data_IF_549540362543
#
_entry.id   IF_549540362543
#
_cell.length_a   1.000
_cell.length_b   1.000
_cell.length_c   1.000
_cell.angle_alpha   90.00
_cell.angle_beta   90.00
_cell.angle_gamma   90.00
#
_symmetry.space_group_name_H-M   'P 1'
#
loop_
_entity.id
_entity.type
_entity.pdbx_description
1 polymer ?
#
# COMPACT_ATOMS: atom_id res chain seq x y z
N UNK A 1 3.68 -3.80 -29.49
CA UNK A 1 3.33 -4.19 -27.68
C UNK A 1 4.19 -3.53 -27.27
N UNK A 2 3.42 -2.12 -26.78
CA UNK A 2 4.41 -0.73 -26.32
C UNK A 2 5.29 -1.11 -25.28
N UNK A 3 4.77 -2.21 -24.29
CA UNK A 3 6.01 -2.30 -23.27
C UNK A 3 5.83 -3.80 -23.09
N UNK A 4 7.37 -4.24 -23.33
CA UNK A 4 7.57 -5.79 -23.47
C UNK A 4 8.27 -6.13 -21.96
N UNK A 5 7.97 -7.41 -21.66
CA UNK A 5 8.30 -7.64 -20.14
C UNK A 5 9.88 -7.20 -19.96
N UNK A 6 10.72 -7.33 -20.61
CA UNK A 6 12.56 -6.57 -20.54
C UNK A 6 12.28 -5.17 -20.23
N UNK A 7 11.24 -4.53 -20.43
CA UNK A 7 10.82 -2.92 -19.90
C UNK A 7 10.25 -3.21 -18.62
N UNK A 8 8.85 -3.45 -18.33
CA UNK A 8 8.05 -3.76 -17.31
C UNK A 8 9.19 -4.49 -16.05
N UNK A 9 9.90 -5.32 -16.17
CA UNK A 9 10.87 -5.75 -15.11
C UNK A 9 11.64 -4.90 -14.61
N UNK A 10 12.80 -4.01 -15.23
CA UNK A 10 13.63 -3.52 -14.25
C UNK A 10 12.77 -2.17 -13.80
N UNK A 11 11.90 -1.44 -14.82
CA UNK A 11 10.45 -0.46 -13.96
C UNK A 11 10.71 -0.68 -12.73
N UNK A 12 9.73 -1.98 -12.32
CA UNK A 12 9.50 -2.35 -10.92
C UNK A 12 10.75 -2.16 -10.13
N UNK A 13 11.52 -2.73 -10.54
CA UNK A 13 12.82 -2.71 -9.75
C UNK A 13 13.15 -1.71 -9.06
N UNK A 14 13.28 -0.38 -10.33
CA UNK A 14 14.03 0.77 -10.07
C UNK A 14 12.47 1.69 -9.28
N UNK A 15 11.50 1.04 -8.98
CA UNK A 15 10.69 1.73 -7.81
C UNK A 15 10.58 1.56 -6.96
N UNK A 16 11.06 0.06 -6.76
CA UNK A 16 11.62 -0.25 -5.31
C UNK A 16 12.65 0.44 -4.86
N UNK A 17 13.87 0.69 -5.51
CA UNK A 17 15.00 0.67 -5.19
C UNK A 17 15.06 2.09 -4.86
N UNK A 18 14.08 3.30 -5.91
CA UNK A 18 13.98 4.13 -5.68
C UNK A 18 12.93 4.83 -4.04
N UNK A 19 13.09 3.75 -3.65
CA UNK A 19 12.36 3.86 -1.79
C UNK A 19 12.96 3.46 -0.74
N UNK A 20 14.15 2.45 -1.10
CA UNK A 20 14.81 2.26 -0.41
C UNK A 20 15.79 2.98 0.54
N UNK A 21 16.00 4.34 -0.32
CA UNK A 21 16.63 5.19 0.93
C UNK A 21 15.69 5.60 1.83
N UNK A 22 15.00 6.61 1.57
CA UNK A 22 13.39 6.70 2.46
C UNK A 22 13.26 5.77 3.44
N UNK A 23 13.26 4.43 3.26
CA UNK A 23 13.06 3.44 4.46
C UNK A 23 14.28 3.17 5.19
N UNK A 24 15.10 3.34 4.28
CA UNK A 24 17.10 3.41 5.57
C UNK A 24 16.86 4.80 6.49
N UNK A 25 16.37 5.83 6.11
CA UNK A 25 16.32 7.27 6.73
C UNK A 25 15.27 6.69 8.05
N UNK A 26 13.60 6.10 7.81
CA UNK A 26 12.95 5.65 8.54
C UNK A 26 13.79 4.68 9.71
N UNK A 27 14.35 3.58 9.40
CA UNK A 27 14.76 3.11 10.03
C UNK A 27 15.68 3.63 10.84
N UNK A 28 16.57 4.07 10.39
CA UNK A 28 17.90 5.09 11.20
C UNK A 28 17.45 5.29 12.61
N UNK A 29 16.57 5.78 12.89
CA UNK A 29 16.07 6.19 14.22
C UNK A 29 15.65 5.37 15.59
N UNK A 30 15.24 4.19 14.63
CA UNK A 30 14.82 3.14 15.56
C UNK A 30 15.59 1.74 14.83
N UNK A 31 16.81 1.63 15.01
CA UNK A 31 17.41 0.30 14.07
C UNK A 31 16.61 -1.00 14.66
N UNK A 32 16.98 -1.05 16.03
CA UNK A 32 16.68 -2.24 16.82
C UNK A 32 15.15 -2.90 16.30
N UNK A 33 14.13 -1.52 16.48
CA UNK A 33 12.57 -2.18 16.02
C UNK A 33 12.81 -2.45 14.22
N UNK A 34 13.63 -1.82 14.08
CA UNK A 34 12.91 -1.85 12.49
C UNK A 34 13.79 -3.54 11.80
N UNK A 35 14.50 -3.33 12.83
CA UNK A 35 15.28 -5.01 12.40
C UNK A 35 14.40 -6.31 13.10
N UNK A 36 13.87 -5.80 14.52
CA UNK A 36 12.96 -7.09 14.85
C UNK A 36 11.56 -7.15 13.77
N UNK A 37 10.89 -6.14 12.86
CA UNK A 37 9.93 -6.06 12.65
C UNK A 37 10.06 -6.96 11.21
N UNK A 38 11.64 -6.78 10.34
CA UNK A 38 12.26 -7.45 9.34
C UNK A 38 12.42 -8.65 9.75
N UNK A 39 12.88 -8.86 10.89
CA UNK A 39 13.15 -10.43 11.12
C UNK A 39 12.01 -11.46 11.35
N UNK A 40 11.00 -10.34 11.73
CA UNK A 40 9.75 -11.54 12.29
C UNK A 40 8.69 -11.56 10.44
N UNK A 41 9.23 -10.38 10.09
CA UNK A 41 7.95 -10.71 8.73
C UNK A 41 9.32 -11.94 7.85
N UNK A 42 10.31 -11.76 7.04
CA UNK A 42 11.39 -12.62 7.20
C UNK A 42 10.99 -13.92 7.40
N UNK A 43 11.22 -13.98 8.90
CA UNK A 43 10.83 -15.24 9.61
C UNK A 43 9.54 -16.09 8.85
N UNK A 44 8.29 -14.94 9.15
CA UNK A 44 7.27 -15.64 9.00
C UNK A 44 7.05 -16.26 6.78
N UNK A 45 7.88 -15.62 6.60
CA UNK A 45 8.24 -15.61 5.21
C UNK A 45 8.63 -16.90 4.38
N UNK A 46 9.72 -17.14 5.37
CA UNK A 46 10.38 -18.44 4.89
C UNK A 46 9.98 -19.67 5.84
N UNK A 47 9.80 -19.60 7.33
CA UNK A 47 9.81 -20.71 7.65
C UNK A 47 7.63 -21.31 8.25
N UNK A 48 7.18 -20.34 7.88
CA UNK A 48 5.49 -20.25 8.19
C UNK A 48 4.79 -21.14 7.48
N UNK A 49 3.84 -21.80 7.05
CA UNK A 49 2.82 -22.69 6.44
C UNK A 49 1.66 -22.43 6.34
N UNK A 50 1.12 -22.59 5.26
CA UNK A 50 -0.77 -21.98 4.86
C UNK A 50 -0.50 -20.47 5.06
N UNK A 51 -2.05 -20.42 5.69
CA UNK A 51 -2.42 -18.97 5.58
C UNK A 51 -1.34 -17.89 6.45
N UNK A 52 -0.78 -18.49 7.09
CA UNK A 52 0.17 -17.68 7.56
C UNK A 52 1.42 -16.67 6.97
N UNK A 53 1.72 -17.85 5.82
CA UNK A 53 2.27 -17.64 5.12
C UNK A 53 2.14 -16.34 4.24
N UNK A 54 0.97 -15.62 3.53
CA UNK A 54 0.44 -15.22 3.21
C UNK A 54 0.72 -13.52 3.65
N UNK A 55 0.26 -13.29 4.97
CA UNK A 55 0.34 -12.09 5.87
C UNK A 55 1.90 -11.98 6.52
N UNK A 56 3.14 -12.48 6.07
CA UNK A 56 4.26 -12.09 6.42
C UNK A 56 4.43 -10.75 7.31
N UNK A 57 3.89 -9.48 6.48
CA UNK A 57 4.31 -7.71 6.32
C UNK A 57 3.59 -7.42 8.21
N UNK A 58 2.28 -8.24 7.72
CA UNK A 58 1.37 -7.78 8.99
C UNK A 58 1.63 -8.35 10.21
N UNK A 59 2.15 -9.22 10.23
CA UNK A 59 2.79 -10.02 11.24
C UNK A 59 3.85 -9.77 11.74
N UNK A 60 4.73 -9.03 10.86
CA UNK A 60 5.94 -8.02 11.22
C UNK A 60 5.66 -6.94 11.85
N UNK A 61 4.52 -5.72 11.43
CA UNK A 61 4.49 -4.67 11.47
C UNK A 61 3.23 -4.81 13.47
N UNK A 62 2.79 -5.92 13.70
CA UNK A 62 2.23 -6.81 15.21
C UNK A 62 3.19 -6.72 15.67
N UNK A 63 4.35 -7.75 15.20
CA UNK A 63 5.37 -7.67 16.12
C UNK A 63 6.66 -6.61 16.76
N UNK A 64 6.97 -6.03 15.37
CA UNK A 64 7.67 -5.02 15.34
C UNK A 64 7.03 -4.15 16.74
N UNK A 65 5.44 -3.66 16.53
CA UNK A 65 4.58 -2.99 17.54
C UNK A 65 5.13 -2.76 19.00
N UNK A 66 4.31 -4.64 18.66
CA UNK A 66 4.20 -4.78 20.11
C UNK A 66 5.88 -4.67 20.84
N UNK A 67 7.19 -5.20 20.25
CA UNK A 67 8.08 -4.93 20.74
C UNK A 67 8.31 -3.28 21.00
N UNK A 68 7.97 -2.54 20.16
CA UNK A 68 8.46 -0.76 20.14
C UNK A 68 7.94 -0.41 21.31
N UNK A 69 6.08 -0.93 21.84
CA UNK A 69 5.75 -0.76 23.08
C UNK A 69 6.57 -1.46 24.23
N UNK A 70 6.70 -2.36 24.40
CA UNK A 70 8.01 -3.21 25.42
C UNK A 70 8.80 -2.09 25.81
N UNK A 71 9.44 -1.30 24.90
CA UNK A 71 11.04 -0.23 24.59
C UNK A 71 10.18 0.95 25.68
N UNK A 72 9.02 1.22 25.64
CA UNK A 72 8.40 2.29 26.28
C UNK A 72 8.23 3.76 24.64
N UNK A 73 8.54 3.28 23.46
CA UNK A 73 8.87 4.23 22.27
C UNK A 73 7.06 4.53 22.14
N UNK A 74 6.26 3.67 22.48
CA UNK A 74 4.52 3.98 21.83
C UNK A 74 4.19 5.22 23.58
N UNK A 75 3.46 6.01 22.71
CA UNK A 75 2.54 6.63 23.73
C UNK A 75 1.04 6.51 22.90
N UNK A 76 0.32 5.74 24.01
CA UNK A 76 -0.79 5.46 23.48
C UNK A 76 -2.13 6.84 23.60
N UNK A 77 -1.45 7.93 24.41
CA UNK A 77 -2.67 8.63 24.57
C UNK A 77 -3.23 9.25 23.49
N UNK A 78 -3.06 9.27 22.47
CA UNK A 78 -4.00 9.86 20.58
C UNK A 78 -5.26 8.42 20.73
N UNK A 79 -4.38 7.28 21.19
CA UNK A 79 -5.68 6.35 20.85
C UNK A 79 -7.18 6.70 21.82
N UNK A 80 -6.35 6.67 23.22
CA UNK A 80 -7.19 7.13 24.30
C UNK A 80 -8.22 8.12 24.38
N UNK A 81 -7.91 9.29 23.61
CA UNK A 81 -8.17 10.57 23.14
C UNK A 81 -9.35 10.91 21.64
N UNK A 82 -9.16 9.72 20.95
CA UNK A 82 -9.84 9.24 19.75
C UNK A 82 -11.11 9.50 19.82
N UNK A 83 -12.22 9.64 18.76
CA UNK A 83 -13.44 9.64 19.53
C UNK A 83 -13.71 7.97 18.35
N UNK A 84 -14.93 7.56 18.52
CA UNK A 84 -14.96 5.90 18.13
C UNK A 84 -15.46 6.09 16.70
N UNK A 85 -16.29 7.26 16.14
CA UNK A 85 -16.00 7.90 14.84
C UNK A 85 -15.98 9.14 14.32
N UNK A 86 -15.29 9.11 12.87
CA UNK A 86 -14.89 10.60 12.55
C UNK A 86 -15.29 10.47 11.05
N UNK A 87 -15.25 11.80 10.69
CA UNK A 87 -15.45 11.46 9.24
C UNK A 87 -13.69 11.73 8.56
N UNK A 88 -13.22 10.93 7.36
CA UNK A 88 -11.70 11.32 7.19
C UNK A 88 -11.86 12.58 6.37
N UNK A 89 -10.90 13.24 6.31
CA UNK A 89 -10.44 14.83 6.32
C UNK A 89 -10.26 14.72 4.64
N UNK A 90 -11.59 15.55 4.26
CA UNK A 90 -11.46 15.12 2.76
C UNK A 90 -10.21 16.67 2.21
N UNK A 91 -9.76 16.84 1.40
CA UNK A 91 -9.05 18.12 1.00
C UNK A 91 -9.06 17.80 -0.79
N UNK A 92 -10.26 18.55 -0.93
CA UNK A 92 -10.27 19.25 -2.39
C UNK A 92 -9.19 19.89 -2.74
N UNK A 93 -8.81 19.50 -4.45
CA UNK A 93 -8.21 20.22 -5.01
C UNK A 93 -8.29 21.53 -4.95
N UNK A 94 -7.23 22.40 -4.74
CA UNK A 94 -7.06 23.55 -5.40
C UNK A 94 -7.10 23.69 -6.63
N UNK A 95 -7.68 24.22 -7.66
CA UNK A 95 -7.71 24.54 -8.81
C UNK A 95 -7.28 25.18 -9.09
N UNK A 96 -6.14 26.34 -8.75
CA UNK A 96 -5.05 27.00 -9.26
C UNK A 96 -4.35 26.78 -10.09
N UNK A 97 -4.47 26.73 -11.53
CA UNK A 97 -4.06 26.11 -12.45
C UNK A 97 -2.59 25.93 -12.81
N UNK A 98 -2.13 25.52 -11.12
CA UNK A 98 -0.50 25.78 -11.37
C UNK A 98 0.12 24.81 -12.63
N UNK A 99 -0.14 24.64 -14.00
CA UNK A 99 0.58 24.19 -14.85
C UNK A 99 2.23 23.18 -14.28
N UNK A 100 3.02 23.80 -13.53
CA UNK A 100 3.99 23.43 -13.04
C UNK A 100 4.08 22.50 -12.46
N UNK A 101 2.88 21.98 -11.16
CA UNK A 101 2.79 21.12 -10.13
C UNK A 101 2.24 19.91 -11.30
N UNK A 102 1.75 20.12 -12.41
CA UNK A 102 1.11 18.80 -13.10
C UNK A 102 1.93 18.76 -13.93
N UNK A 103 3.42 19.21 -14.01
CA UNK A 103 4.06 19.28 -14.67
C UNK A 103 5.03 18.36 -14.12
N UNK A 104 5.39 18.61 -13.06
CA UNK A 104 5.80 17.89 -12.03
C UNK A 104 5.41 16.39 -11.40
N UNK A 105 4.11 16.27 -11.58
CA UNK A 105 3.55 14.78 -10.99
C UNK A 105 3.40 13.99 -12.35
N UNK A 106 3.44 14.70 -13.75
CA UNK A 106 2.84 13.93 -14.38
C UNK A 106 3.42 12.41 -15.42
N UNK A 107 4.53 12.81 -14.50
CA UNK A 107 5.72 11.45 -14.89
C UNK A 107 5.18 10.48 -14.10
N UNK A 108 4.96 10.88 -12.82
CA UNK A 108 4.36 9.52 -11.70
C UNK A 108 3.24 8.76 -12.70
N UNK A 109 2.16 9.11 -13.30
CA UNK A 109 1.25 8.77 -14.09
C UNK A 109 1.80 7.45 -14.91
N UNK A 110 3.23 7.82 -15.63
CA UNK A 110 3.53 6.97 -16.66
C UNK A 110 4.21 5.72 -15.74
N UNK A 111 4.64 5.79 -14.25
CA UNK A 111 5.25 5.22 -13.70
C UNK A 111 4.45 4.04 -13.38
N UNK A 112 3.20 4.55 -12.76
CA UNK A 112 1.75 3.68 -12.06
C UNK A 112 1.34 3.30 -13.16
N UNK A 113 1.04 3.64 -15.21
CA UNK A 113 0.88 2.91 -15.60
C UNK A 113 1.62 1.80 -16.24
N UNK A 114 2.92 1.69 -15.91
CA UNK A 114 4.15 0.32 -15.75
C UNK A 114 3.93 -0.15 -14.54
N UNK A 115 3.76 -0.13 -13.85
CA UNK A 115 3.55 -0.59 -12.64
C UNK A 115 2.25 -1.59 -12.74
N UNK A 116 0.92 -1.19 -12.98
CA UNK A 116 -0.32 -1.73 -13.09
C UNK A 116 -0.05 -2.85 -14.35
N UNK A 117 0.50 -2.26 -15.45
CA UNK A 117 1.29 -3.25 -16.30
C UNK A 117 1.59 -4.96 -15.74
N UNK A 118 2.71 -4.68 -14.76
CA UNK A 118 3.44 -5.58 -14.57
C UNK A 118 2.67 -6.19 -13.26
N UNK A 119 1.40 -5.62 -12.76
CA UNK A 119 0.25 -6.64 -11.91
C UNK A 119 -0.82 -7.25 -12.72
N UNK A 120 -0.84 -6.69 -13.96
CA UNK A 120 -2.07 -7.39 -14.56
C UNK A 120 -1.04 -8.83 -15.51
N UNK A 121 -0.01 -8.78 -15.58
CA UNK A 121 0.76 -9.67 -16.29
C UNK A 121 0.95 -10.74 -15.36
N UNK A 122 1.57 -10.34 -13.91
CA UNK A 122 1.74 -11.22 -12.49
C UNK A 122 0.07 -11.81 -12.64
N UNK A 123 -0.85 -11.25 -12.23
CA UNK A 123 -2.17 -11.80 -12.06
C UNK A 123 -2.42 -12.80 -13.32
N UNK A 124 -2.14 -12.36 -14.60
CA UNK A 124 -2.77 -13.15 -15.91
C UNK A 124 -2.25 -14.26 -15.77
N UNK A 125 -0.53 -14.56 -15.32
CA UNK A 125 0.10 -15.31 -15.37
C UNK A 125 -0.58 -16.66 -13.93
N UNK A 126 -0.76 -16.03 -12.76
CA UNK A 126 -1.58 -16.67 -11.60
C UNK A 126 -2.98 -16.90 -12.00
N UNK A 127 -3.66 -16.56 -12.27
CA UNK A 127 -5.11 -16.86 -13.11
C UNK A 127 -4.84 -18.31 -14.19
N UNK A 128 -3.72 -18.20 -14.84
CA UNK A 128 -4.18 -18.51 -15.98
C UNK A 128 -5.03 -18.16 -17.09
N UNK A 129 -5.27 -16.66 -16.90
CA UNK A 129 -5.88 -15.85 -18.07
C UNK A 129 -5.66 -15.01 -18.36
N UNK A 130 -5.21 -14.77 -19.53
CA UNK A 130 -4.65 -13.05 -20.79
C UNK A 130 -5.85 -12.00 -19.91
N UNK A 131 -5.31 -11.59 -19.42
CA UNK A 131 -6.14 -10.32 -18.96
C UNK A 131 -6.20 -8.44 -20.03
N UNK A 132 -4.73 -9.44 -20.46
CA UNK A 132 -4.36 -8.14 -21.56
C UNK A 132 -5.68 -8.40 -22.77
N UNK A 133 -5.76 -9.34 -23.06
CA UNK A 133 -6.74 -9.27 -23.91
C UNK A 133 -8.01 -9.62 -23.63
N UNK A 134 -8.72 -10.31 -22.60
CA UNK A 134 -9.99 -10.01 -21.90
C UNK A 134 -10.18 -9.58 -20.26
N UNK A 135 -10.59 -8.66 -19.70
CA UNK A 135 -11.04 -7.56 -20.99
C UNK A 135 -10.72 -6.66 -20.88
N UNK A 136 -9.34 -6.47 -21.53
CA UNK A 136 -8.37 -5.74 -22.20
C UNK A 136 -8.07 -5.05 -21.66
N UNK A 137 -6.51 -4.37 -22.26
CA UNK A 137 -5.83 -3.46 -21.25
C UNK A 137 -6.50 -2.44 -21.56
N UNK A 138 -6.89 -1.91 -21.94
CA UNK A 138 -7.79 -0.77 -22.08
C UNK A 138 -8.39 -0.40 -20.97
N UNK A 139 -9.60 -1.60 -20.21
CA UNK A 139 -10.51 -1.54 -19.55
C UNK A 139 -9.62 -1.36 -18.32
N UNK A 140 -8.79 -2.36 -17.95
CA UNK A 140 -8.14 -2.02 -16.70
C UNK A 140 -7.23 -0.99 -16.49
N UNK A 141 -6.79 -0.43 -17.51
CA UNK A 141 -5.93 1.36 -17.02
C UNK A 141 -7.09 2.39 -17.25
N UNK A 142 -8.31 1.84 -17.84
CA UNK A 142 -9.15 2.77 -17.48
C UNK A 142 -9.50 3.11 -16.53
N UNK A 143 -9.73 1.87 -15.70
CA UNK A 143 -10.44 1.59 -14.11
C UNK A 143 -9.79 2.31 -13.17
N UNK A 144 -7.92 1.80 -13.48
CA UNK A 144 -7.05 2.86 -12.89
C UNK A 144 -6.92 4.13 -12.95
N UNK A 145 -7.14 4.45 -13.82
CA UNK A 145 -7.24 5.92 -14.22
C UNK A 145 -8.34 7.23 -13.53
N UNK A 146 -9.32 6.09 -13.83
CA UNK A 146 -10.95 6.31 -12.74
C UNK A 146 -10.71 6.33 -11.59
N UNK A 147 -10.22 5.47 -10.77
CA UNK A 147 -9.41 5.79 -9.34
C UNK A 147 -8.49 6.15 -9.22
N UNK A 148 -7.91 6.59 -9.87
CA UNK A 148 -6.84 7.70 -9.21
C UNK A 148 -7.75 8.90 -9.34
N UNK A 149 -8.16 9.08 -10.29
CA UNK A 149 -9.26 10.44 -10.44
C UNK A 149 -9.68 10.89 -9.67
N UNK A 150 -10.81 9.87 -9.09
CA UNK A 150 -11.74 10.00 -7.43
C UNK A 150 -10.82 10.20 -6.92
N UNK A 151 -9.72 9.37 -6.15
CA UNK A 151 -8.92 9.66 -5.27
C UNK A 151 -8.45 11.25 -5.32
N UNK A 152 -8.07 11.74 -6.24
CA UNK A 152 -7.26 13.06 -6.34
C UNK A 152 -8.29 14.24 -6.08
N UNK A 153 -9.76 14.15 -6.45
CA UNK A 153 -10.73 15.04 -6.22
C UNK A 153 -10.96 14.68 -4.73
N UNK A 154 -10.75 13.93 -3.88
CA UNK A 154 -11.41 13.30 -2.95
C UNK A 154 -9.50 13.82 -1.90
N UNK A 155 -8.42 14.28 -2.35
CA UNK A 155 -7.44 14.72 -1.63
C UNK A 155 -6.55 13.38 -1.26
N UNK A 156 -6.86 12.38 -2.08
CA UNK A 156 -5.78 10.76 -1.50
C UNK A 156 -4.54 11.37 -2.63
N UNK A 157 -3.84 10.28 -2.16
CA UNK A 157 -2.63 9.96 -2.92
C UNK A 157 -3.20 8.88 -4.43
N UNK A 158 -2.38 9.00 -4.88
CA UNK A 158 -2.81 8.47 -6.80
C UNK A 158 -2.58 6.79 -6.23
N UNK A 159 -3.08 6.32 -6.88
CA UNK A 159 -3.41 4.61 -6.23
C UNK A 159 -3.24 3.85 -7.51
N UNK A 160 -2.79 2.54 -7.48
CA UNK A 160 -2.61 1.41 -8.52
C UNK A 160 -2.69 -0.10 -8.39
N UNK A 161 -2.88 -0.64 -8.86
CA UNK A 161 -2.71 -2.15 -8.43
C UNK A 161 -1.85 -2.96 -7.53
N UNK A 162 -1.88 -3.57 -6.67
CA UNK A 162 -0.86 -4.11 -5.88
C UNK A 162 -0.67 -5.36 -5.87
N UNK A 163 0.46 -5.29 -5.95
CA UNK A 163 1.36 -6.66 -6.64
C UNK A 163 1.32 -7.51 -5.68
N UNK A 164 2.06 -7.83 -4.23
CA UNK A 164 1.35 -8.45 -3.16
C UNK A 164 -0.03 -9.07 -3.21
N UNK A 165 -0.84 -8.79 -3.26
CA UNK A 165 -2.10 -9.76 -3.75
C UNK A 165 -1.94 -10.63 -4.57
N UNK A 166 -0.93 -10.54 -5.61
CA UNK A 166 -0.75 -12.14 -6.83
C UNK A 166 -0.29 -13.14 -5.63
N UNK A 167 0.49 -12.92 -4.46
CA UNK A 167 0.94 -14.12 -4.12
C UNK A 167 -0.12 -14.57 -3.41
N UNK A 168 -0.86 -13.67 -2.97
CA UNK A 168 -2.53 -14.63 -1.93
C UNK A 168 -2.82 -15.24 -2.99
N UNK A 169 -3.37 -14.47 -4.25
CA UNK A 169 -4.25 -15.06 -5.30
C UNK A 169 -3.38 -16.85 -5.35
N UNK A 170 -1.73 -16.56 -5.89
CA UNK A 170 -1.42 -17.84 -6.02
C UNK A 170 -1.20 -19.16 -5.04
N UNK A 171 -1.50 -18.48 -3.49
CA UNK A 171 -1.62 -19.52 -2.48
C UNK A 171 -3.08 -20.39 -2.10
N UNK A 172 -4.03 -19.35 -2.40
CA UNK A 172 -5.11 -19.46 -2.07
C UNK A 172 -6.50 -20.49 -3.11
N UNK A 173 -5.46 -19.97 -4.47
CA UNK A 173 -6.46 -20.07 -5.60
C UNK A 173 -7.76 -19.66 -5.38
N UNK A 174 -8.16 -18.92 -4.91
CA UNK A 174 -9.36 -17.95 -5.17
C UNK A 174 -9.41 -16.84 -5.81
N UNK A 175 -10.00 -16.63 -6.95
CA UNK A 175 -9.94 -15.95 -8.39
C UNK A 175 -11.10 -15.09 -7.64
N UNK A 176 -12.26 -15.39 -7.03
CA UNK A 176 -13.56 -14.88 -6.93
C UNK A 176 -13.53 -13.31 -7.21
N UNK A 177 -13.65 -11.98 -7.80
CA UNK A 177 -13.56 -10.46 -7.69
C UNK A 177 -14.90 -9.84 -6.57
N UNK A 178 -15.75 -10.89 -6.46
CA UNK A 178 -16.97 -10.71 -5.03
C UNK A 178 -16.04 -10.42 -4.11
N UNK A 179 -15.16 -11.10 -3.64
CA UNK A 179 -14.22 -10.83 -2.72
C UNK A 179 -13.06 -9.70 -2.32
N UNK A 180 -12.83 -9.18 -3.40
CA UNK A 180 -11.87 -8.19 -3.52
C UNK A 180 -12.82 -6.68 -3.04
N UNK A 181 -14.18 -6.80 -3.90
CA UNK A 181 -15.59 -5.69 -3.98
C UNK A 181 -15.52 -6.24 -2.53
N UNK A 182 -15.91 -7.27 -1.06
CA UNK A 182 -16.66 -7.01 -0.58
C UNK A 182 -14.86 -6.45 0.88
N UNK A 183 -14.07 -6.69 0.74
CA UNK A 183 -13.00 -6.19 1.21
C UNK A 183 -12.91 -4.83 0.73
N UNK A 184 -13.19 -4.47 -0.29
CA UNK A 184 -13.27 -2.73 -0.27
C UNK A 184 -14.54 -2.12 0.54
N UNK A 185 -15.26 -2.63 0.63
CA UNK A 185 -16.67 -2.12 1.35
C UNK A 185 -16.67 -2.21 2.83
N UNK A 186 -15.37 -3.11 3.18
CA UNK A 186 -15.36 -3.23 5.14
C UNK A 186 -13.93 -2.36 5.04
N UNK A 187 -13.00 -2.05 3.89
CA UNK A 187 -12.29 -1.59 4.25
C UNK A 187 -12.79 0.57 3.93
N UNK A 188 -13.95 0.85 2.90
CA UNK A 188 -14.70 1.90 3.39
C UNK A 188 -15.22 1.97 4.76
N UNK A 189 -16.14 0.93 5.01
CA UNK A 189 -16.70 1.32 6.56
C UNK A 189 -15.97 1.65 7.54
N UNK A 190 -14.37 0.50 7.73
CA UNK A 190 -13.72 0.57 8.54
C UNK A 190 -12.49 1.74 8.61
N UNK A 191 -12.69 2.84 7.44
CA UNK A 191 -12.20 4.16 7.00
C UNK A 191 -12.92 5.13 8.36
N UNK A 192 -14.52 4.92 8.71
CA UNK A 192 -14.90 5.63 9.55
C UNK A 192 -14.69 5.61 10.80
N UNK A 193 -14.21 4.34 11.36
CA UNK A 193 -13.99 4.02 12.85
C UNK A 193 -12.78 4.62 13.42
N UNK A 194 -12.98 5.69 13.99
CA UNK A 194 -11.55 6.46 14.38
C UNK A 194 -10.56 5.68 15.61
N UNK A 195 -10.93 5.08 16.29
CA UNK A 195 -10.45 3.97 17.28
C UNK A 195 -9.41 3.63 16.43
N UNK A 196 -9.19 2.88 15.23
CA UNK A 196 -8.31 2.05 14.18
C UNK A 196 -7.60 3.82 13.73
N UNK A 197 -8.46 5.04 13.67
CA UNK A 197 -7.49 6.15 12.93
C UNK A 197 -6.35 6.17 13.89
N UNK A 198 -6.09 6.33 15.09
CA UNK A 198 -5.10 6.98 15.70
C UNK A 198 -3.96 5.83 16.71
N UNK A 199 -4.55 4.41 16.19
CA UNK A 199 -3.58 3.39 16.98
C UNK A 199 -1.88 3.74 15.87
N UNK A 200 -1.58 4.47 14.99
CA UNK A 200 -0.59 4.17 14.93
C UNK A 200 0.32 5.74 14.43
N UNK A 201 -0.31 6.64 15.51
CA UNK A 201 0.23 8.38 14.97
C UNK A 201 1.54 8.04 15.97
N UNK A 202 1.94 7.50 16.74
CA UNK A 202 2.39 6.93 17.69
C UNK A 202 3.49 6.63 17.54
N UNK A 203 3.92 6.40 16.46
CA UNK A 203 5.41 6.33 16.03
C UNK A 203 6.01 7.44 16.09
N UNK A 204 7.32 7.59 16.55
CA UNK A 204 8.57 8.80 16.54
C UNK A 204 8.78 9.06 14.92
N UNK A 205 8.16 9.23 14.06
CA UNK A 205 8.56 10.72 13.13
C UNK A 205 7.69 10.33 12.01
N UNK A 206 6.14 10.54 12.20
CA UNK A 206 5.27 11.18 11.10
C UNK A 206 4.59 12.45 12.00
N UNK A 207 5.42 13.40 11.33
CA UNK A 207 5.07 14.70 11.07
C UNK A 207 4.44 15.51 10.45
N UNK A 208 3.56 14.91 9.73
CA UNK A 208 2.68 15.28 8.84
C UNK A 208 1.65 14.27 8.81
N UNK A 209 0.61 15.10 9.27
CA UNK A 209 -0.59 14.66 9.77
C UNK A 209 -1.89 14.14 8.89
N UNK A 210 -1.48 12.58 8.74
CA UNK A 210 -2.31 11.94 8.13
C UNK A 210 -2.55 10.78 9.25
N UNK A 211 -3.75 11.01 10.34
CA UNK A 211 -4.05 9.93 11.20
C UNK A 211 -5.37 9.00 10.54
N UNK A 212 -4.80 8.01 10.10
CA UNK A 212 -5.85 6.71 10.59
C UNK A 212 -4.64 5.21 10.37
N UNK A 213 -5.01 4.13 11.33
CA UNK A 213 -4.43 3.33 11.30
C UNK A 213 -4.77 2.58 10.14
N UNK A 214 -5.48 2.57 9.39
CA UNK A 214 -5.99 2.50 8.04
C UNK A 214 -4.99 3.44 7.09
N UNK A 215 -4.74 4.64 7.29
CA UNK A 215 -3.81 5.84 6.44
C UNK A 215 -2.55 5.56 6.20
N UNK A 216 -2.18 4.65 7.79
CA UNK A 216 -0.97 4.13 8.13
C UNK A 216 -0.71 2.89 7.76
N UNK A 217 -1.48 2.08 7.78
CA UNK A 217 -1.60 0.83 6.92
C UNK A 217 -1.37 1.00 5.38
N UNK A 218 -2.21 2.03 5.02
CA UNK A 218 -2.46 2.29 3.88
C UNK A 218 -0.91 2.87 3.59
N UNK A 219 -0.17 3.55 4.44
CA UNK A 219 0.94 4.53 3.83
C UNK A 219 2.21 3.77 4.33
N UNK A 220 2.15 2.84 5.34
CA UNK A 220 3.25 1.52 5.44
C UNK A 220 3.26 0.62 4.21
N UNK A 221 1.73 0.60 3.93
CA UNK A 221 1.41 -0.17 2.77
C UNK A 221 2.44 0.32 1.63
N UNK A 222 1.52 1.67 1.20
CA UNK A 222 2.12 2.75 0.16
C UNK A 222 3.90 2.67 0.35
N UNK A 223 4.28 2.82 1.25
CA UNK A 223 6.02 2.99 1.61
C UNK A 223 6.98 1.69 1.73
N UNK A 224 5.83 0.49 2.26
CA UNK A 224 6.87 -0.59 2.61
C UNK A 224 6.49 -1.94 1.23
N UNK A 225 5.06 -1.47 0.40
CA UNK A 225 4.78 -2.54 -0.76
C UNK A 225 5.84 -1.81 -2.25
N UNK A 226 6.56 -0.89 -1.78
CA UNK A 226 7.77 -1.45 -2.81
C UNK A 226 9.37 -1.89 -2.32
N UNK A 227 9.26 -2.74 -1.19
CA UNK A 227 10.18 -3.39 -0.97
C UNK A 227 8.90 -5.10 -1.09
N UNK A 228 9.39 -5.70 -2.92
CA UNK A 228 9.19 -6.41 -3.38
C UNK A 228 9.82 -6.46 -4.73
#
# INVERSE_FOLDING_TARGET
>A
KLLPPVVIGPVIITIGLGLAPTAKDMASEHLLVAFVTLAIAVGVSVFAKGIIKVIPILLGIIGGYTFAAFLGLVDFAPVMEASWFALPKFALPTVSGNLRAITLVAPIALVTMVEHLGDVVAISSTVKKDFIEEPGLHRTLLGDGIATLVAGLFGGPPNTTYGENVGVLALTKVYNPVIIQLTAVIVILSSFCSEGGNFNSDYPNCSNGRNSFLTLWYDCLYRTQNFG
#
